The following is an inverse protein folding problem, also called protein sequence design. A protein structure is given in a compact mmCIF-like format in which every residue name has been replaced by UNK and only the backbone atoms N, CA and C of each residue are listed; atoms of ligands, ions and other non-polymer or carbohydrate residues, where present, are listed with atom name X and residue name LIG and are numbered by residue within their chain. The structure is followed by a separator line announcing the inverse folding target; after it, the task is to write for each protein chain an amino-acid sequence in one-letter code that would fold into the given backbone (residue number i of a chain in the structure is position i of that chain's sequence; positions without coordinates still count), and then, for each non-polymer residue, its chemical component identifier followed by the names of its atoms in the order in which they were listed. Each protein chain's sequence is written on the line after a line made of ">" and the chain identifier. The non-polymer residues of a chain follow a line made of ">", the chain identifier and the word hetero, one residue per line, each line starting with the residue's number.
data_IF_933750489253
#
_entry.id   IF_933750489253
#
_cell.length_a   1.000
_cell.length_b   1.000
_cell.length_c   1.000
_cell.angle_alpha   90.00
_cell.angle_beta   90.00
_cell.angle_gamma   90.00
#
_symmetry.space_group_name_H-M   'P 1'
#
loop_
_entity.id
_entity.type
_entity.pdbx_description
1 polymer ?
#
# COMPACT_ATOMS: atom_id res chain seq x y z
N UNK A 1 -12.24 -20.83 -0.33
CA UNK A 1 -12.99 -19.68 -0.86
C UNK A 1 -14.39 -21.01 -0.42
N UNK A 2 -15.31 -20.51 -0.16
CA UNK A 2 -16.85 -20.69 0.36
C UNK A 2 -17.65 -21.38 -1.00
N UNK A 3 -18.60 -22.13 -0.54
CA UNK A 3 -19.25 -22.39 -2.17
C UNK A 3 -20.34 -21.16 -2.54
N UNK A 4 -21.04 -20.06 -1.47
CA UNK A 4 -21.51 -19.15 -1.27
C UNK A 4 -20.89 -18.57 -2.43
N UNK A 5 -19.56 -18.01 -1.71
CA UNK A 5 -18.28 -16.96 -2.75
C UNK A 5 -18.62 -17.36 -4.34
N UNK A 6 -18.25 -18.94 -4.54
CA UNK A 6 -18.45 -19.18 -6.14
C UNK A 6 -19.45 -18.87 -6.45
N UNK A 7 -20.70 -19.02 -6.28
CA UNK A 7 -21.78 -18.71 -6.88
C UNK A 7 -22.33 -17.26 -6.88
N UNK A 8 -21.93 -16.69 -6.19
CA UNK A 8 -22.41 -14.99 -5.82
C UNK A 8 -21.85 -14.46 -7.31
N UNK A 9 -19.97 -15.31 -7.45
CA UNK A 9 -18.90 -14.70 -8.66
C UNK A 9 -19.51 -15.00 -9.64
N UNK A 10 -20.03 -16.15 -10.41
CA UNK A 10 -20.89 -16.71 -11.13
C UNK A 10 -21.74 -16.06 -11.78
N UNK A 11 -23.16 -15.59 -10.74
CA UNK A 11 -24.04 -14.32 -11.12
C UNK A 11 -23.55 -13.39 -11.45
N UNK A 12 -22.55 -12.24 -10.94
CA UNK A 12 -21.84 -11.70 -11.26
C UNK A 12 -21.15 -11.46 -12.74
N UNK A 13 -20.83 -12.67 -12.93
CA UNK A 13 -20.24 -12.93 -14.06
C UNK A 13 -21.02 -12.86 -15.63
N UNK A 14 -21.85 -13.47 -15.31
CA UNK A 14 -23.68 -13.68 -16.02
C UNK A 14 -24.03 -12.24 -16.12
N UNK A 15 -24.14 -10.97 -15.47
CA UNK A 15 -24.58 -10.06 -15.32
C UNK A 15 -23.89 -9.32 -16.19
N UNK A 16 -22.51 -9.13 -15.97
CA UNK A 16 -21.26 -8.65 -16.77
C UNK A 16 -21.79 -9.03 -18.61
N UNK A 17 -21.63 -10.17 -18.79
CA UNK A 17 -21.66 -11.03 -20.35
C UNK A 17 -23.02 -10.55 -20.83
N UNK A 18 -24.04 -10.01 -20.01
CA UNK A 18 -25.50 -9.53 -20.43
C UNK A 18 -25.37 -8.14 -20.88
N UNK A 19 -24.65 -7.53 -20.02
CA UNK A 19 -24.52 -5.83 -20.07
C UNK A 19 -23.42 -5.47 -21.33
N UNK A 20 -22.44 -6.64 -21.42
CA UNK A 20 -21.51 -6.03 -22.26
C UNK A 20 -21.39 -7.12 -23.33
N UNK A 21 -20.66 -6.34 -24.57
CA UNK A 21 -20.72 -7.06 -25.95
C UNK A 21 -19.62 -8.13 -26.00
N UNK A 22 -19.29 -8.96 -26.70
CA UNK A 22 -18.48 -10.05 -26.74
C UNK A 22 -16.66 -9.42 -27.10
N UNK A 23 -16.88 -8.15 -27.52
CA UNK A 23 -15.68 -7.88 -27.84
C UNK A 23 -15.18 -6.44 -26.25
N UNK A 24 -16.29 -6.48 -25.77
CA UNK A 24 -16.20 -5.58 -24.27
C UNK A 24 -15.58 -6.52 -23.23
N UNK A 25 -16.10 -7.44 -23.05
CA UNK A 25 -16.05 -8.55 -21.78
C UNK A 25 -16.32 -9.61 -22.26
N UNK A 26 -15.04 -10.87 -22.13
CA UNK A 26 -14.91 -12.32 -22.75
C UNK A 26 -15.24 -12.88 -21.35
N UNK A 27 -15.91 -13.53 -20.87
CA UNK A 27 -15.61 -14.60 -19.83
C UNK A 27 -14.87 -16.00 -20.01
N UNK A 28 -13.65 -15.99 -18.95
CA UNK A 28 -13.20 -17.41 -19.44
C UNK A 28 -13.53 -18.76 -18.59
N UNK A 29 -13.75 -19.88 -19.79
CA UNK A 29 -14.35 -20.76 -19.13
C UNK A 29 -13.63 -21.76 -18.21
N UNK A 30 -12.68 -21.55 -18.05
CA UNK A 30 -12.05 -22.50 -17.29
C UNK A 30 -10.66 -22.19 -16.39
N UNK A 31 -10.25 -20.83 -16.78
CA UNK A 31 -9.12 -20.47 -15.94
C UNK A 31 -9.25 -19.27 -15.08
N UNK A 32 -8.44 -19.50 -14.14
CA UNK A 32 -8.67 -18.21 -12.60
C UNK A 32 -7.95 -17.21 -13.07
N UNK A 33 -8.78 -15.74 -14.02
CA UNK A 33 -7.81 -14.66 -13.96
C UNK A 33 -8.56 -14.72 -15.02
N UNK A 34 -8.18 -13.29 -15.43
CA UNK A 34 -8.66 -11.92 -15.95
C UNK A 34 -7.41 -11.15 -16.92
N UNK A 35 -7.75 -10.64 -18.54
CA UNK A 35 -6.87 -9.95 -18.96
C UNK A 35 -7.80 -8.44 -19.48
N UNK A 36 -7.50 -7.58 -19.01
CA UNK A 36 -8.18 -5.91 -19.08
C UNK A 36 -7.48 -5.74 -20.04
N UNK A 37 -7.97 -5.31 -21.03
CA UNK A 37 -7.76 -4.46 -22.49
C UNK A 37 -7.95 -3.16 -22.54
N UNK A 38 -7.32 -2.10 -22.15
CA UNK A 38 -7.81 -0.65 -22.46
C UNK A 38 -7.28 -0.16 -24.12
N UNK A 39 -8.34 0.11 -24.69
CA UNK A 39 -8.27 1.19 -25.96
C UNK A 39 -8.30 2.80 -25.32
N UNK A 40 -6.93 3.35 -25.50
CA UNK A 40 -7.38 4.79 -25.18
C UNK A 40 -6.93 5.63 -26.98
N UNK A 41 -7.62 6.81 -27.24
CA UNK A 41 -7.44 7.64 -28.50
C UNK A 41 -6.83 8.57 -27.71
N UNK A 42 -5.25 8.58 -28.29
CA UNK A 42 -4.10 9.52 -27.23
C UNK A 42 -3.83 10.36 -28.24
N UNK A 43 -3.70 11.80 -28.26
CA UNK A 43 -2.99 12.59 -28.92
C UNK A 43 -1.85 12.19 -29.68
N UNK A 44 -1.66 13.09 -30.56
CA UNK A 44 -0.33 12.99 -31.28
C UNK A 44 1.04 12.75 -30.67
N UNK A 45 1.36 13.51 -29.58
CA UNK A 45 2.29 13.47 -28.85
C UNK A 45 1.94 12.94 -27.46
N UNK A 46 1.49 12.46 -26.67
CA UNK A 46 0.63 11.69 -25.59
C UNK A 46 2.13 10.46 -25.48
N UNK A 47 2.84 10.49 -24.14
CA UNK A 47 3.34 9.66 -23.46
C UNK A 47 2.68 8.91 -22.10
N UNK A 48 2.78 7.56 -22.47
CA UNK A 48 1.88 6.82 -21.68
C UNK A 48 3.45 5.83 -20.71
N UNK A 49 3.72 6.20 -19.27
CA UNK A 49 4.59 5.51 -18.87
C UNK A 49 4.26 4.15 -17.57
N UNK A 50 4.68 3.77 -17.83
CA UNK A 50 4.40 2.19 -17.07
C UNK A 50 4.77 2.11 -15.77
N UNK A 51 4.61 2.26 -13.97
CA UNK A 51 5.38 2.00 -13.24
C UNK A 51 6.65 1.62 -12.59
N UNK A 52 6.49 0.39 -13.70
CA UNK A 52 7.98 -0.15 -13.51
C UNK A 52 8.95 0.78 -14.50
N UNK A 53 8.74 0.80 -15.68
CA UNK A 53 9.48 2.16 -16.77
C UNK A 53 9.87 3.59 -15.84
N UNK A 54 8.98 4.02 -14.96
CA UNK A 54 9.20 5.18 -13.82
C UNK A 54 10.37 4.72 -13.23
N UNK A 55 10.59 3.78 -12.41
CA UNK A 55 11.40 3.32 -12.14
C UNK A 55 13.06 2.81 -12.71
N UNK A 56 12.78 2.16 -13.60
CA UNK A 56 14.43 2.28 -14.53
C UNK A 56 14.59 4.01 -15.07
N UNK A 57 13.41 4.73 -15.62
CA UNK A 57 14.07 6.48 -15.74
C UNK A 57 14.33 6.74 -14.62
N UNK A 58 14.05 6.63 -13.37
CA UNK A 58 14.98 7.12 -12.09
C UNK A 58 15.92 6.90 -12.03
N UNK A 59 16.30 5.88 -11.83
CA UNK A 59 17.59 4.83 -11.60
C UNK A 59 18.68 5.37 -12.75
N UNK A 60 18.17 5.88 -13.74
CA UNK A 60 18.88 6.24 -14.74
C UNK A 60 19.30 8.10 -14.67
N UNK A 61 17.73 8.39 -14.46
CA UNK A 61 18.54 9.70 -13.95
C UNK A 61 19.25 9.99 -12.48
N UNK A 62 19.24 9.29 -11.39
CA UNK A 62 19.72 9.24 -10.30
C UNK A 62 21.48 9.15 -10.92
N UNK A 63 21.53 8.17 -11.58
CA UNK A 63 22.92 7.82 -12.00
C UNK A 63 23.78 8.67 -13.26
N UNK A 64 23.04 9.37 -13.76
CA UNK A 64 23.12 10.30 -14.99
C UNK A 64 24.17 11.43 -14.40
N UNK A 65 25.06 11.85 -15.62
CA UNK A 65 25.58 13.28 -15.55
C UNK A 65 24.76 14.09 -15.56
N UNK A 66 24.98 15.65 -15.64
CA UNK A 66 24.31 16.54 -15.93
C UNK A 66 24.00 17.08 -17.14
N UNK A 67 25.03 16.59 -18.13
CA UNK A 67 24.45 16.32 -19.53
C UNK A 67 23.20 15.39 -19.65
N UNK A 68 23.28 13.89 -19.15
CA UNK A 68 22.12 12.94 -19.94
C UNK A 68 20.82 13.61 -18.80
N UNK A 69 21.26 14.20 -17.85
CA UNK A 69 19.36 15.06 -16.97
C UNK A 69 19.35 15.66 -18.06
N UNK A 70 19.92 16.47 -18.71
CA UNK A 70 19.34 17.88 -19.55
C UNK A 70 18.48 16.71 -20.54
N UNK A 71 19.19 15.79 -21.07
CA UNK A 71 18.34 15.11 -22.12
C UNK A 71 17.73 14.27 -21.61
N UNK A 72 17.33 13.72 -20.76
CA UNK A 72 16.23 13.22 -20.08
C UNK A 72 15.18 13.94 -20.18
N UNK A 73 15.30 15.49 -19.57
CA UNK A 73 14.30 16.15 -19.18
C UNK A 73 13.84 16.93 -20.19
N UNK A 74 14.73 16.96 -21.21
CA UNK A 74 14.47 16.92 -22.65
C UNK A 74 13.45 16.21 -23.52
N UNK A 75 14.12 15.00 -23.47
CA UNK A 75 13.08 13.45 -23.56
C UNK A 75 11.79 12.87 -23.06
N UNK A 76 11.44 13.21 -21.63
CA UNK A 76 10.87 13.10 -20.94
C UNK A 76 9.74 13.80 -20.44
N UNK A 77 10.10 15.12 -20.49
CA UNK A 77 9.91 16.08 -19.72
C UNK A 77 9.90 16.39 -18.25
N UNK A 78 10.09 17.41 -17.60
CA UNK A 78 10.33 17.28 -16.46
C UNK A 78 9.13 17.08 -15.16
N UNK A 79 7.99 17.04 -15.78
CA UNK A 79 6.79 16.44 -14.47
C UNK A 79 7.02 14.95 -14.74
N UNK A 80 7.37 14.38 -15.97
CA UNK A 80 7.46 12.88 -15.64
C UNK A 80 8.63 12.30 -15.17
N UNK A 81 10.01 13.18 -14.74
CA UNK A 81 10.88 13.30 -14.64
C UNK A 81 10.75 12.85 -12.72
N UNK A 82 10.11 14.14 -12.44
CA UNK A 82 9.46 14.36 -11.10
C UNK A 82 8.50 13.49 -10.62
N UNK A 83 7.84 13.14 -10.96
CA UNK A 83 7.00 11.81 -10.97
C UNK A 83 7.33 10.62 -10.52
N UNK A 84 8.60 10.47 -11.50
CA UNK A 84 9.43 9.02 -11.61
C UNK A 84 10.22 9.19 -10.18
N UNK A 85 10.58 10.45 -9.72
CA UNK A 85 11.39 10.48 -8.25
C UNK A 85 10.68 10.43 -7.27
N UNK A 86 9.28 11.00 -6.63
CA UNK A 86 8.06 11.01 -6.19
C UNK A 86 8.05 9.76 -6.06
N UNK A 87 7.48 8.48 -6.78
CA UNK A 87 6.63 7.33 -6.87
C UNK A 87 7.65 6.45 -5.70
N UNK A 88 8.71 7.17 -5.62
CA UNK A 88 10.08 5.66 -4.68
C UNK A 88 9.58 6.38 -3.13
N UNK A 89 9.33 7.63 -3.07
CA UNK A 89 9.60 8.13 -1.90
C UNK A 89 8.34 7.81 -0.96
N UNK A 90 7.37 7.38 -1.82
CA UNK A 90 6.02 6.90 -1.27
C UNK A 90 6.30 5.49 -0.99
N UNK A 91 6.16 4.97 -1.55
CA UNK A 91 6.92 3.30 -1.14
C UNK A 91 8.05 2.72 -0.47
N UNK A 92 9.13 3.62 -0.65
CA UNK A 92 10.14 3.30 0.55
C UNK A 92 9.75 4.10 2.05
N UNK A 93 9.00 4.99 1.91
CA UNK A 93 8.38 5.77 3.02
C UNK A 93 7.30 4.93 3.79
N UNK A 94 6.37 4.04 3.18
CA UNK A 94 5.20 3.36 3.42
C UNK A 94 6.40 1.78 4.30
N UNK A 95 7.33 1.37 3.18
CA UNK A 95 8.05 0.18 3.82
C UNK A 95 8.56 0.41 5.42
N UNK A 96 9.10 2.10 5.62
CA UNK A 96 9.97 2.24 6.75
C UNK A 96 8.85 2.78 7.52
N UNK A 97 8.01 3.35 7.43
CA UNK A 97 6.84 3.99 8.47
C UNK A 97 5.62 3.11 8.91
N UNK A 98 5.03 2.30 7.79
CA UNK A 98 3.77 1.33 8.29
C UNK A 98 4.31 -0.10 8.28
N UNK A 99 3.20 -0.91 8.53
CA UNK A 99 3.21 -2.29 9.05
C UNK A 99 2.41 -2.82 8.35
N UNK A 100 2.31 -3.70 7.72
CA UNK A 100 1.20 -4.22 6.95
C UNK A 100 0.40 -5.24 7.83
N UNK A 101 -1.40 -4.81 7.51
CA UNK A 101 -1.81 -5.77 8.53
C UNK A 101 -2.46 -7.45 8.34
N UNK A 102 -1.75 -8.26 9.30
CA UNK A 102 -1.82 -9.66 9.19
C UNK A 102 -2.66 -10.18 8.31
N UNK A 103 -4.45 -9.67 8.39
CA UNK A 103 -5.46 -10.24 7.62
C UNK A 103 -5.78 -9.83 6.45
N UNK A 104 -5.49 -8.60 6.03
CA UNK A 104 -5.64 -8.33 4.57
C UNK A 104 -4.82 -7.13 4.18
N UNK A 105 -3.77 -7.21 4.65
CA UNK A 105 -2.27 -6.33 3.82
C UNK A 105 -2.11 -4.65 3.84
N UNK A 106 -3.20 -4.29 4.25
CA UNK A 106 -3.47 -3.06 4.27
C UNK A 106 -2.19 -2.57 5.30
N UNK A 107 -1.35 -1.49 4.25
CA UNK A 107 -0.05 -0.72 5.25
C UNK A 107 -1.04 0.45 6.35
N UNK A 108 -0.55 0.26 7.67
CA UNK A 108 -1.07 0.73 8.53
C UNK A 108 0.40 1.62 9.60
N UNK A 109 -0.14 2.78 9.56
CA UNK A 109 1.33 3.18 10.42
C UNK A 109 0.96 3.38 11.94
N UNK A 110 1.37 3.72 12.19
CA UNK A 110 1.43 3.78 13.96
C UNK A 110 2.02 5.27 14.39
N UNK A 111 0.92 5.98 15.20
CA UNK A 111 1.31 7.28 14.99
C UNK A 111 1.50 7.77 16.66
N UNK A 112 1.16 6.78 17.33
CA UNK A 112 0.63 7.06 19.03
C UNK A 112 -0.16 5.79 19.61
N UNK A 113 -0.10 6.04 20.63
CA UNK A 113 -0.79 5.11 21.68
C UNK A 113 -0.50 3.18 21.31
N UNK A 114 -1.25 2.68 22.54
CA UNK A 114 -1.30 1.43 22.73
C UNK A 114 -0.93 0.36 21.99
N UNK A 115 0.22 -0.83 22.09
CA UNK A 115 0.48 -1.84 20.56
C UNK A 115 -0.79 -2.42 20.00
N UNK A 116 -2.26 -2.36 21.23
CA UNK A 116 -3.20 -3.15 20.47
C UNK A 116 -3.42 -2.05 19.12
N UNK A 117 -3.32 -2.20 17.81
CA UNK A 117 -4.06 -1.84 16.78
C UNK A 117 -5.26 -2.05 15.80
N UNK A 118 -5.68 -1.01 15.43
CA UNK A 118 -7.22 -1.53 14.43
C UNK A 118 -6.89 -1.25 12.83
N UNK A 119 -6.54 -2.12 12.10
CA UNK A 119 -6.89 -2.03 11.15
C UNK A 119 -7.95 -1.43 10.09
N UNK A 120 -6.90 -0.29 9.43
CA UNK A 120 -8.14 0.90 8.90
C UNK A 120 -9.13 0.35 7.38
N UNK A 121 -8.70 -0.49 6.98
CA UNK A 121 -9.32 -1.19 5.80
C UNK A 121 -10.27 -2.77 6.15
N UNK A 122 -9.70 -3.78 7.12
CA UNK A 122 -10.88 -4.94 7.41
C UNK A 122 -11.54 -4.58 8.99
N UNK A 123 -11.17 -3.48 9.40
CA UNK A 123 -10.94 -3.70 10.90
C UNK A 123 -10.72 -4.18 12.01
N UNK A 124 -10.12 -5.09 11.84
CA UNK A 124 -9.43 -6.37 12.31
C UNK A 124 -8.00 -5.99 13.51
N UNK A 125 -8.12 -6.55 14.46
CA UNK A 125 -7.44 -5.74 15.84
C UNK A 125 -6.24 -6.88 15.59
N UNK A 126 -5.26 -5.97 16.10
CA UNK A 126 -3.88 -6.83 16.02
C UNK A 126 -2.92 -6.15 16.84
N UNK A 127 -2.06 -6.69 17.25
CA UNK A 127 -1.04 -6.80 18.20
C UNK A 127 0.31 -5.93 16.99
N UNK A 128 1.11 -4.45 17.58
CA UNK A 128 1.77 -3.61 16.44
C UNK A 128 3.25 -4.66 17.27
N UNK A 129 3.60 -5.34 17.90
CA UNK A 129 4.82 -5.78 17.88
C UNK A 129 4.99 -7.32 17.18
N UNK A 130 3.82 -7.97 17.58
CA UNK A 130 4.32 -9.43 17.01
C UNK A 130 3.34 -9.52 15.89
N UNK A 131 2.81 -8.41 15.30
CA UNK A 131 2.08 -8.55 14.11
C UNK A 131 0.75 -9.55 14.30
N UNK A 132 0.39 -9.90 15.13
CA UNK A 132 -0.63 -11.14 15.34
C UNK A 132 -2.03 -11.06 15.59
N UNK A 133 -3.18 -11.46 15.29
CA UNK A 133 -4.64 -10.90 15.36
C UNK A 133 -4.93 -10.92 16.57
N UNK A 134 -5.76 -10.16 17.19
CA UNK A 134 -6.79 -10.12 18.12
C UNK A 134 -7.90 -10.66 18.39
N UNK A 135 -8.25 -11.38 19.49
CA UNK A 135 -9.48 -11.49 19.58
C UNK A 135 -10.21 -10.34 19.32
N UNK A 136 -11.42 -9.84 18.80
CA UNK A 136 -12.54 -8.59 19.12
C UNK A 136 -13.39 -9.03 20.31
N UNK A 137 -14.03 -9.83 20.76
CA UNK A 137 -14.21 -10.33 22.87
C UNK A 137 -13.66 -10.16 23.28
N UNK A 138 -11.84 -9.80 23.28
CA UNK A 138 -10.73 -9.39 24.53
C UNK A 138 -9.77 -8.98 24.06
N UNK A 139 -9.50 -8.28 23.14
CA UNK A 139 -8.23 -7.98 22.75
C UNK A 139 -6.75 -7.42 23.09
N UNK A 140 -7.07 -7.07 24.67
CA UNK A 140 -6.21 -6.84 26.04
C UNK A 140 -6.02 -8.04 26.49
N UNK A 141 -6.41 -9.42 26.13
CA UNK A 141 -6.27 -10.79 27.24
C UNK A 141 -4.59 -11.10 26.33
N UNK A 142 -4.46 -10.86 25.18
CA UNK A 142 -2.78 -10.71 24.61
C UNK A 142 -1.33 -10.19 25.27
N UNK A 143 -1.56 -9.04 25.93
CA UNK A 143 -1.57 -8.13 26.52
C UNK A 143 -1.00 -8.32 28.33
N UNK A 144 -2.34 -9.26 28.83
CA UNK A 144 -2.41 -9.91 30.51
C UNK A 144 -2.17 -11.00 30.24
N UNK A 145 -1.81 -12.46 29.24
CA UNK A 145 -1.39 -13.55 29.96
C UNK A 145 0.61 -13.75 29.69
N UNK A 146 0.28 -14.17 31.01
CA UNK A 146 2.15 -14.46 31.01
C UNK A 146 2.53 -15.75 29.86
N UNK A 147 1.71 -16.37 29.40
CA UNK A 147 2.14 -17.41 28.09
C UNK A 147 2.60 -16.40 26.67
N UNK A 148 1.96 -15.29 26.52
CA UNK A 148 1.69 -14.57 25.52
C UNK A 148 3.16 -13.48 25.34
N UNK A 149 3.92 -13.80 24.23
CA UNK A 149 5.68 -13.05 23.82
C UNK A 149 4.81 -11.52 23.91
N UNK A 150 4.08 -11.04 24.05
CA UNK A 150 3.91 -9.60 24.61
C UNK A 150 3.22 -9.54 25.70
N UNK A 151 3.43 -10.50 26.57
CA UNK A 151 2.66 -9.56 28.12
C UNK A 151 3.39 -8.79 28.80
N UNK A 152 2.81 -7.79 28.74
CA UNK A 152 3.41 -6.46 29.52
C UNK A 152 3.40 -5.23 28.94
N UNK A 153 3.43 -5.63 27.47
CA UNK A 153 4.00 -4.84 26.52
C UNK A 153 2.73 -3.94 25.54
N UNK A 154 1.87 -3.96 26.53
CA UNK A 154 0.68 -2.81 25.75
C UNK A 154 1.05 -1.26 25.47
N UNK A 155 2.07 -0.78 26.74
CA UNK A 155 2.21 0.76 25.96
C UNK A 155 3.94 0.79 26.35
N UNK A 156 5.19 -0.81 25.88
CA UNK A 156 6.17 -0.52 25.51
C UNK A 156 6.19 -0.16 24.56
N UNK A 157 7.65 0.63 24.53
CA UNK A 157 8.06 1.65 23.00
C UNK A 157 6.90 2.32 22.72
N UNK A 158 6.20 3.26 23.05
CA UNK A 158 5.04 4.44 22.55
C UNK A 158 6.42 5.42 23.00
N UNK A 159 7.24 5.88 21.74
CA UNK A 159 7.77 6.98 21.83
C UNK A 159 7.21 8.36 22.47
N UNK A 160 7.30 8.28 23.75
CA UNK A 160 7.00 9.53 23.79
C UNK A 160 7.86 10.36 23.35
N UNK A 161 7.89 11.24 22.17
CA UNK A 161 8.84 12.30 22.10
C UNK A 161 9.05 13.19 23.17
N UNK A 162 10.32 12.91 23.50
CA UNK A 162 11.28 13.80 24.49
C UNK A 162 11.16 14.98 23.86
N UNK A 163 11.31 15.71 22.81
CA UNK A 163 11.06 17.20 22.35
C UNK A 163 10.08 18.08 23.48
N UNK A 164 10.45 17.79 24.70
CA UNK A 164 10.48 18.93 25.55
C UNK A 164 11.84 20.31 25.13
N UNK A 165 11.17 21.39 24.45
CA UNK A 165 12.06 22.69 24.28
C UNK A 165 12.48 23.07 25.69
N UNK A 166 13.98 23.18 25.74
CA UNK A 166 14.50 23.87 26.83
C UNK A 166 14.25 24.97 26.72
N UNK A 167 13.14 25.57 26.70
CA UNK A 167 13.00 26.85 26.76
C UNK A 167 13.97 27.80 27.47
N UNK A 168 14.98 28.64 26.89
CA UNK A 168 15.87 29.38 27.86
C UNK A 168 15.63 30.23 28.94
N UNK A 169 16.07 29.82 30.19
CA UNK A 169 15.83 30.80 31.33
C UNK A 169 16.84 31.35 31.47
N UNK A 170 16.66 32.69 30.42
CA UNK A 170 17.87 34.00 30.76
C UNK A 170 17.35 34.57 32.09
N UNK A 171 18.32 34.72 33.14
CA UNK A 171 18.43 35.71 34.12
C UNK A 171 18.82 36.93 33.81
#
# INVERSE_FOLDING_TARGET
>A
MSSEDREAQEDELLALASIYDGDEFRKAESVQGGETRIYLDLPQNFKIFVSEKLMDLRNEYLQADEANKRLLDQRYGKRVIQKALEEMESKEWLEKNSKSCPCCGTPIEKLDGCNKMTCTGCKQYFCWICMGSLSRANPYKHFNDPASPCFNRLFYAVDVDDDIWEDEVED
#
